data_IF_222529735189
#
_entry.id   IF_222529735189
#
_cell.length_a   1.000
_cell.length_b   1.000
_cell.length_c   1.000
_cell.angle_alpha   90.00
_cell.angle_beta   90.00
_cell.angle_gamma   90.00
#
_symmetry.space_group_name_H-M   'P 1'
#
loop_
_entity.id
_entity.type
_entity.pdbx_description
1 polymer ?
#
# COMPACT_ATOMS: atom_id res chain seq x y z
N UNK A 1 -13.67 13.28 28.16
CA UNK A 1 -13.97 13.34 27.31
C UNK A 1 -12.39 12.77 26.12
N UNK A 2 -13.04 11.19 25.96
CA UNK A 2 -11.90 10.85 24.80
C UNK A 2 -12.56 10.87 23.68
N UNK A 3 -11.89 12.19 22.67
CA UNK A 3 -11.99 12.40 21.18
C UNK A 3 -11.73 11.48 21.21
N UNK A 4 -12.51 10.51 20.30
CA UNK A 4 -11.88 9.23 19.57
C UNK A 4 -11.49 9.88 17.97
N UNK A 5 -10.83 10.01 17.48
CA UNK A 5 -10.44 10.57 16.19
C UNK A 5 -11.22 9.63 14.78
N UNK A 6 -12.12 10.78 14.62
CA UNK A 6 -13.67 10.02 13.57
C UNK A 6 -13.24 10.45 12.49
N UNK A 7 -12.96 9.98 11.34
CA UNK A 7 -12.88 10.46 10.11
C UNK A 7 -13.93 10.65 9.27
N UNK A 8 -14.95 11.80 10.08
CA UNK A 8 -15.99 12.05 9.19
C UNK A 8 -16.62 12.88 7.85
N UNK A 9 -17.02 13.25 7.71
CA UNK A 9 -17.89 13.79 6.35
C UNK A 9 -17.40 14.92 6.41
N UNK A 10 -17.40 15.75 7.43
CA UNK A 10 -16.59 17.21 7.51
C UNK A 10 -15.07 17.41 7.75
N UNK A 11 -14.72 16.22 8.29
CA UNK A 11 -12.68 15.87 7.76
C UNK A 11 -12.65 15.61 6.93
N UNK A 12 -13.28 14.88 5.89
CA UNK A 12 -12.95 14.76 4.31
C UNK A 12 -13.11 16.13 3.54
N UNK A 13 -14.43 16.72 4.06
CA UNK A 13 -15.01 18.02 3.50
C UNK A 13 -13.16 19.18 3.73
N UNK A 14 -12.90 18.96 4.52
CA UNK A 14 -11.75 20.08 5.16
C UNK A 14 -10.08 19.22 4.87
N UNK A 15 -10.31 18.13 4.22
CA UNK A 15 -9.02 18.24 3.29
C UNK A 15 -9.27 17.73 1.98
N UNK A 16 -10.47 17.55 1.44
CA UNK A 16 -10.15 17.87 -0.37
C UNK A 16 -10.34 19.86 -0.38
N UNK A 17 -10.70 20.57 0.79
CA UNK A 17 -10.31 21.82 0.85
C UNK A 17 -8.99 22.19 0.41
N UNK A 18 -8.27 21.88 1.65
CA UNK A 18 -6.84 21.86 1.68
C UNK A 18 -5.88 21.23 0.77
N UNK A 19 -6.85 20.16 0.10
CA UNK A 19 -6.11 19.47 -1.27
C UNK A 19 -6.30 20.13 -2.10
N UNK A 20 -7.15 21.30 -2.45
CA UNK A 20 -7.19 22.11 -3.34
C UNK A 20 -6.53 23.13 -3.18
N UNK A 21 -6.51 23.56 -2.26
CA UNK A 21 -5.67 24.85 -1.67
C UNK A 21 -4.02 24.60 -2.15
N UNK A 22 -3.67 23.72 -1.73
CA UNK A 22 -2.36 23.34 -1.95
C UNK A 22 -2.06 22.60 -3.89
N UNK A 23 -3.06 22.84 -4.44
CA UNK A 23 -2.57 22.32 -6.15
C UNK A 23 -2.46 20.79 -5.68
N UNK A 24 -2.85 20.29 -4.98
CA UNK A 24 -3.01 17.96 -4.93
C UNK A 24 -3.87 17.43 -5.11
N UNK A 25 -3.95 16.40 -6.01
CA UNK A 25 -4.79 15.19 -5.97
C UNK A 25 -6.23 15.93 -4.55
N UNK A 26 -7.45 15.99 -4.76
CA UNK A 26 -8.48 16.00 -3.96
C UNK A 26 -9.14 14.60 -3.94
N UNK A 27 -8.54 13.93 -2.87
CA UNK A 27 -9.06 12.81 -2.76
C UNK A 27 -9.87 12.77 -1.36
N UNK A 28 -9.94 13.47 -0.89
CA UNK A 28 -10.31 13.50 0.59
C UNK A 28 -9.90 12.46 1.84
N UNK A 29 -8.72 11.97 1.49
CA UNK A 29 -7.77 11.45 2.04
C UNK A 29 -6.67 11.96 2.36
N UNK A 30 -5.94 11.66 3.59
CA UNK A 30 -4.90 12.64 3.92
C UNK A 30 -3.45 11.56 3.77
N UNK A 31 -3.50 11.32 2.58
CA UNK A 31 -2.45 10.39 2.33
C UNK A 31 -1.22 11.56 2.46
N UNK A 32 -0.10 10.74 1.82
CA UNK A 32 1.66 11.42 1.84
C UNK A 32 1.51 12.63 1.17
N UNK A 33 1.15 12.91 -0.11
CA UNK A 33 1.10 13.96 -0.32
C UNK A 33 0.19 15.15 0.84
N UNK A 34 -0.59 14.91 1.12
CA UNK A 34 -1.46 16.03 1.62
C UNK A 34 -0.70 15.85 3.12
N UNK A 35 0.04 14.90 3.90
CA UNK A 35 0.39 14.80 5.22
C UNK A 35 1.61 15.91 4.83
N UNK A 36 2.42 15.58 3.52
CA UNK A 36 3.83 16.40 3.42
C UNK A 36 3.47 17.74 3.28
N UNK A 37 2.46 18.03 2.62
CA UNK A 37 1.70 19.81 2.81
C UNK A 37 1.83 20.35 4.03
N UNK A 38 1.05 19.40 5.08
CA UNK A 38 1.06 20.03 6.89
C UNK A 38 2.00 19.83 7.44
N UNK A 39 3.14 20.05 6.53
CA UNK A 39 4.60 19.84 7.47
C UNK A 39 4.87 18.56 7.97
N UNK A 40 3.77 17.18 8.11
CA UNK A 40 4.29 16.32 9.08
C UNK A 40 5.06 15.04 8.96
N UNK A 41 6.09 14.87 9.04
CA UNK A 41 7.24 14.06 8.68
C UNK A 41 6.79 12.45 9.01
N UNK A 42 6.28 12.01 7.54
CA UNK A 42 6.25 10.13 6.99
C UNK A 42 7.93 10.18 6.25
N UNK A 43 7.81 8.73 6.64
CA UNK A 43 8.54 7.66 5.86
C UNK A 43 8.62 8.39 4.59
N UNK A 44 10.17 8.17 3.14
CA UNK A 44 9.66 8.39 2.15
C UNK A 44 9.80 7.28 1.16
N UNK A 45 8.93 7.83 0.76
CA UNK A 45 8.62 6.47 -0.34
C UNK A 45 9.83 6.56 -1.48
N UNK A 46 10.53 5.56 -1.88
CA UNK A 46 11.61 5.48 -2.45
C UNK A 46 11.13 6.41 -4.01
N UNK A 47 12.31 6.64 -4.71
CA UNK A 47 12.22 7.21 -6.27
C UNK A 47 12.23 5.25 -6.99
N UNK A 48 11.47 5.54 -8.41
CA UNK A 48 11.61 4.67 -9.00
C UNK A 48 12.86 4.51 -10.02
N UNK A 49 14.05 4.18 -9.25
CA UNK A 49 14.95 3.55 -9.57
C UNK A 49 15.10 2.30 -10.41
N UNK A 50 15.89 1.66 -10.92
CA UNK A 50 15.96 0.36 -10.91
C UNK A 50 15.78 -0.83 -9.74
N UNK A 51 16.64 -0.66 -9.15
CA UNK A 51 16.75 -1.38 -7.95
C UNK A 51 15.57 -1.25 -7.25
N UNK A 52 14.81 -0.29 -6.87
CA UNK A 52 13.29 -0.30 -6.60
C UNK A 52 12.83 -0.73 -6.95
N UNK A 53 12.66 -0.50 -8.18
CA UNK A 53 11.41 -1.61 -9.11
C UNK A 53 12.26 -2.87 -9.20
N UNK A 54 13.02 -3.30 -9.38
CA UNK A 54 13.26 -4.73 -9.32
C UNK A 54 12.68 -5.34 -8.12
N UNK A 55 13.30 -4.71 -7.06
CA UNK A 55 12.83 -5.42 -5.61
C UNK A 55 11.19 -4.97 -4.75
N UNK A 56 11.00 -4.43 -5.74
CA UNK A 56 9.35 -4.07 -5.60
C UNK A 56 8.87 -5.39 -6.51
N UNK A 57 8.98 -5.26 -7.83
CA UNK A 57 8.81 -6.35 -8.90
C UNK A 57 8.67 -7.72 -7.86
N UNK A 58 9.49 -8.40 -7.24
CA UNK A 58 9.77 -9.49 -7.02
C UNK A 58 9.05 -9.66 -6.10
N UNK A 59 8.31 -9.03 -4.97
CA UNK A 59 7.65 -9.35 -3.95
C UNK A 59 5.98 -8.95 -4.50
N UNK A 60 5.79 -8.20 -5.70
CA UNK A 60 4.16 -8.16 -6.47
C UNK A 60 4.27 -9.85 -7.58
N UNK A 61 5.29 -10.22 -8.00
CA UNK A 61 5.36 -11.23 -8.16
C UNK A 61 5.41 -12.48 -7.55
N UNK A 62 5.53 -12.36 -6.32
CA UNK A 62 5.51 -13.60 -5.34
C UNK A 62 4.29 -13.64 -4.69
N UNK A 63 3.19 -12.15 -4.14
CA UNK A 63 2.56 -11.79 -3.84
C UNK A 63 0.81 -12.10 -4.69
N UNK A 64 1.12 -11.64 -6.04
CA UNK A 64 -0.11 -11.34 -6.66
C UNK A 64 0.17 -11.89 -7.82
N UNK A 65 0.89 -13.18 -8.08
CA UNK A 65 0.91 -14.22 -9.67
C UNK A 65 -0.21 -14.63 -9.77
N UNK A 66 -0.90 -14.06 -10.46
CA UNK A 66 -2.38 -14.39 -11.93
C UNK A 66 -3.46 -13.74 -10.80
N UNK A 67 -2.93 -12.42 -10.29
CA UNK A 67 -3.83 -11.36 -9.62
C UNK A 67 -4.31 -10.46 -11.08
N UNK A 68 -5.18 -10.12 -11.58
CA UNK A 68 -5.17 -9.11 -12.81
C UNK A 68 -4.17 -7.53 -12.21
N UNK A 69 -4.07 -6.67 -13.37
CA UNK A 69 -2.88 -6.03 -13.36
C UNK A 69 -3.17 -5.34 -12.10
N UNK A 70 -4.70 -4.09 -12.14
CA UNK A 70 -4.79 -3.44 -10.72
C UNK A 70 -4.14 -4.12 -9.34
N UNK A 71 -4.61 -5.27 -9.35
CA UNK A 71 -4.66 -6.03 -8.07
C UNK A 71 -3.06 -6.11 -7.97
N UNK A 72 -2.34 -6.46 -8.60
CA UNK A 72 -0.66 -6.14 -8.55
C UNK A 72 -0.32 -4.88 -8.35
N UNK A 73 -0.74 -4.24 -8.92
CA UNK A 73 -0.46 -2.39 -8.65
C UNK A 73 -0.69 -2.28 -7.18
N UNK A 74 -2.15 -2.63 -6.52
CA UNK A 74 -2.61 -2.71 -5.24
C UNK A 74 -2.00 -3.11 -4.40
N UNK A 75 -1.35 -4.50 -5.00
CA UNK A 75 -0.22 -5.03 -4.02
C UNK A 75 1.30 -4.67 -3.47
N UNK A 76 1.80 -3.75 -4.66
CA UNK A 76 2.57 -2.59 -4.42
C UNK A 76 2.60 -1.55 -3.44
N UNK A 77 1.31 -0.76 -3.70
CA UNK A 77 0.73 -0.12 -3.07
C UNK A 77 0.67 -0.17 -1.71
N UNK A 78 0.23 -1.29 -0.97
CA UNK A 78 0.09 -1.34 -0.22
C UNK A 78 1.69 -1.54 0.86
N UNK A 79 2.38 -2.20 0.04
CA UNK A 79 3.99 -1.96 0.54
C UNK A 79 4.45 -1.01 0.40
N UNK A 80 4.33 0.22 -0.30
CA UNK A 80 4.48 1.48 -0.62
C UNK A 80 3.81 2.50 0.76
N UNK A 81 2.41 2.55 0.85
CA UNK A 81 1.84 2.85 1.81
C UNK A 81 2.30 2.45 3.55
N UNK A 82 2.89 1.20 3.55
CA UNK A 82 3.69 0.99 4.69
C UNK A 82 4.51 1.74 4.97
N UNK A 83 5.86 1.84 4.32
CA UNK A 83 6.89 2.62 4.50
C UNK A 83 6.12 3.88 5.03
N UNK A 84 5.10 4.55 4.82
CA UNK A 84 4.78 6.06 4.77
C UNK A 84 4.02 6.27 6.49
N UNK A 85 3.96 4.70 6.58
CA UNK A 85 2.63 4.51 8.41
C UNK A 85 3.51 4.01 9.32
N UNK A 86 3.12 5.13 10.34
CA UNK A 86 3.78 4.65 11.54
C UNK A 86 4.49 3.54 12.52
N UNK A 87 3.32 2.63 11.97
CA UNK A 87 3.58 1.05 12.45
C UNK A 87 4.51 0.43 11.63
N UNK A 88 5.12 0.26 10.49
CA UNK A 88 5.84 -0.40 9.65
C UNK A 88 7.16 0.07 10.00
N UNK A 89 7.87 -0.67 9.31
CA UNK A 89 9.67 0.34 8.90
C UNK A 89 9.45 0.92 7.44
N UNK A 90 10.20 1.99 7.92
CA UNK A 90 10.43 3.46 6.82
C UNK A 90 10.92 3.10 5.72
N UNK A 91 11.85 1.67 5.45
CA UNK A 91 11.63 1.72 4.42
C UNK A 91 11.44 0.37 3.00
N UNK A 92 11.90 0.79 1.93
CA UNK A 92 11.38 -0.44 0.88
C UNK A 92 11.69 -1.57 1.28
N UNK A 93 12.95 -2.15 1.44
CA UNK A 93 13.76 -3.49 2.21
C UNK A 93 13.06 -3.70 3.76
N UNK A 94 13.25 -2.93 4.08
CA UNK A 94 12.29 -3.04 5.98
C UNK A 94 11.08 -3.78 5.91
N UNK A 95 10.21 -2.90 4.94
CA UNK A 95 9.05 -3.48 5.07
C UNK A 95 8.76 -4.58 4.30
N UNK A 96 9.43 -5.00 3.61
CA UNK A 96 9.24 -6.80 2.41
C UNK A 96 10.02 -7.99 3.54
N UNK A 97 11.08 -7.69 4.11
CA UNK A 97 11.98 -8.41 5.25
C UNK A 97 11.55 -8.07 6.38
N UNK A 98 10.61 -7.44 6.80
CA UNK A 98 10.26 -7.30 8.02
C UNK A 98 9.21 -8.90 8.47
N UNK A 99 9.89 -9.16 10.16
CA UNK A 99 9.44 -10.77 9.78
C UNK A 99 8.56 -10.73 10.12
N UNK A 100 7.90 -12.19 9.58
CA UNK A 100 6.50 -12.61 9.32
C UNK A 100 5.25 -11.93 7.91
N UNK A 101 6.15 -10.42 7.92
CA UNK A 101 5.28 -10.12 6.73
C UNK A 101 4.78 -10.89 5.73
N UNK A 102 5.72 -11.71 4.89
CA UNK A 102 5.35 -11.68 3.60
C UNK A 102 6.05 -13.54 3.71
N UNK A 103 5.12 -14.27 3.69
CA UNK A 103 5.32 -15.89 3.42
C UNK A 103 6.44 -16.27 2.74
N UNK A 104 6.63 -15.54 1.10
CA UNK A 104 6.94 -15.77 0.06
C UNK A 104 8.69 -15.41 0.16
N UNK A 105 8.93 -14.58 1.31
CA UNK A 105 10.55 -14.10 1.71
C UNK A 105 11.08 -15.62 2.01
N UNK A 106 10.45 -16.55 2.62
CA UNK A 106 10.91 -17.72 3.46
C UNK A 106 10.93 -18.95 2.68
N UNK A 107 9.42 -19.30 1.88
CA UNK A 107 9.39 -19.89 0.88
C UNK A 107 9.74 -20.59 -0.60
N UNK A 108 11.02 -19.68 -0.61
CA UNK A 108 11.33 -19.70 -2.19
C UNK A 108 10.91 -18.78 -3.05
N UNK A 109 9.27 -18.84 -3.06
CA UNK A 109 9.05 -17.88 -4.24
C UNK A 109 9.51 -16.68 -4.57
N UNK A 110 9.75 -16.00 -3.86
CA UNK A 110 10.49 -14.61 -3.80
C UNK A 110 11.87 -14.36 -4.99
N UNK A 111 12.31 -15.53 -5.05
CA UNK A 111 13.03 -16.09 -6.20
C UNK A 111 13.05 -16.68 -7.28
N UNK A 112 11.60 -17.21 -7.46
CA UNK A 112 11.41 -17.14 -8.78
C UNK A 112 11.43 -16.40 -10.08
N UNK A 113 11.30 -16.67 -10.83
CA UNK A 113 11.39 -15.84 -12.59
C UNK A 113 10.30 -14.81 -12.15
N UNK A 114 10.52 -13.28 -12.30
CA UNK A 114 9.64 -11.92 -12.00
C UNK A 114 8.88 -12.12 -13.30
N UNK A 115 7.33 -12.15 -12.90
CA UNK A 115 6.73 -11.55 -13.80
C UNK A 115 6.73 -10.16 -14.79
N UNK A 116 6.74 -10.30 -16.03
CA UNK A 116 6.92 -8.91 -16.78
C UNK A 116 5.76 -8.10 -16.30
N UNK A 117 4.53 -8.20 -16.03
CA UNK A 117 3.63 -7.11 -15.86
C UNK A 117 4.01 -6.67 -14.52
N UNK A 118 4.56 -8.04 -13.50
CA UNK A 118 5.23 -6.99 -12.16
C UNK A 118 6.49 -6.03 -11.96
N UNK A 119 6.47 -6.08 -13.15
CA UNK A 119 7.49 -4.71 -13.06
C UNK A 119 7.30 -3.26 -13.80
N UNK A 120 6.23 -3.50 -14.75
CA UNK A 120 5.26 -2.33 -14.80
C UNK A 120 4.36 -1.49 -13.78
N UNK A 121 3.95 -2.98 -12.85
CA UNK A 121 3.14 -2.55 -11.91
C UNK A 121 4.02 -1.79 -10.50
N UNK A 122 5.64 -2.37 -10.24
CA UNK A 122 6.04 -2.00 -9.38
C UNK A 122 6.53 -0.03 -9.81
N UNK A 123 6.89 -0.02 -10.77
CA UNK A 123 6.69 1.75 -11.67
C UNK A 123 5.79 2.11 -11.51
N UNK A 124 4.18 1.59 -11.67
CA UNK A 124 3.32 2.42 -11.88
C UNK A 124 2.73 2.53 -10.31
N UNK A 125 3.01 1.79 -9.25
CA UNK A 125 2.42 2.16 -7.60
C UNK A 125 3.99 3.37 -7.31
N UNK A 126 5.22 2.69 -7.68
CA UNK A 126 6.56 4.17 -7.48
C UNK A 126 6.13 5.23 -8.28
N UNK A 127 5.24 5.44 -8.65
CA UNK A 127 4.88 6.56 -9.54
C UNK A 127 3.60 7.22 -8.74
N UNK A 128 3.34 6.70 -8.13
CA UNK A 128 2.17 7.20 -7.31
C UNK A 128 0.34 6.77 -7.41
N UNK A 129 0.48 5.33 -8.66
CA UNK A 129 -0.84 5.12 -8.55
C UNK A 129 -1.27 3.56 -7.40
N UNK A 130 -1.73 4.13 -6.62
CA UNK A 130 -2.62 3.55 -5.04
C UNK A 130 -4.35 3.20 -5.48
N UNK A 131 -4.77 1.98 -6.17
CA UNK A 131 -5.83 1.93 -6.37
C UNK A 131 -6.77 1.54 -4.66
N UNK A 132 -5.74 1.41 -3.70
CA UNK A 132 -6.66 0.60 -2.78
C UNK A 132 -6.95 1.93 -2.21
N UNK A 133 -6.54 3.61 -2.20
CA UNK A 133 -6.43 4.72 -1.79
C UNK A 133 -6.21 4.16 0.03
N UNK A 134 -4.64 3.91 0.02
CA UNK A 134 -4.11 4.45 1.35
C UNK A 134 -4.10 3.02 2.36
N UNK A 135 -4.68 2.15 1.67
CA UNK A 135 -4.87 0.49 2.56
C UNK A 135 -3.13 0.28 3.13
N UNK A 136 -3.14 -0.07 3.76
CA UNK A 136 -2.07 -1.23 4.73
C UNK A 136 -1.97 -2.97 5.04
N UNK A 137 -2.89 -3.16 4.55
CA UNK A 137 -3.43 -4.23 4.93
C UNK A 137 -3.84 -4.83 3.58
N UNK A 138 -3.65 -6.19 2.97
CA UNK A 138 -4.46 -7.15 2.12
C UNK A 138 -4.32 -8.44 2.29
N UNK A 139 -5.10 -9.56 2.13
CA UNK A 139 -5.59 -10.96 2.80
C UNK A 139 -6.47 -11.25 1.25
N UNK A 140 -6.07 -12.49 0.95
CA UNK A 140 -7.36 -13.45 0.32
C UNK A 140 -7.90 -14.43 1.32
N UNK A 141 -9.26 -13.98 1.47
CA UNK A 141 -10.31 -14.97 2.49
C UNK A 141 -10.63 -15.71 2.12
N UNK A 142 -9.73 -16.52 0.98
CA UNK A 142 -10.17 -18.26 0.85
C UNK A 142 -8.77 -18.85 0.86
N UNK A 143 -7.86 -17.82 1.33
CA UNK A 143 -6.61 -18.85 1.61
C UNK A 143 -6.62 -18.38 3.33
N UNK A 144 -6.55 -17.61 4.29
CA UNK A 144 -6.31 -17.38 5.28
C UNK A 144 -7.67 -17.57 5.88
N UNK A 145 -7.43 -18.30 7.82
CA UNK A 145 -8.39 -18.12 8.35
C UNK A 145 -8.27 -17.30 9.58
N UNK A 146 -6.96 -16.38 9.41
CA UNK A 146 -6.71 -15.54 10.42
C UNK A 146 -7.81 -14.61 11.11
N UNK A 147 -8.86 -14.54 12.30
CA UNK A 147 -9.77 -14.11 12.63
C UNK A 147 -9.59 -12.47 12.79
N UNK A 148 -8.34 -12.00 13.02
CA UNK A 148 -8.31 -10.86 13.08
C UNK A 148 -7.73 -9.80 11.54
N UNK A 149 -7.31 -10.76 10.75
CA UNK A 149 -7.84 -10.18 9.22
C UNK A 149 -9.23 -9.97 8.69
N UNK A 150 -9.95 -10.97 8.96
CA UNK A 150 -11.29 -11.15 8.62
C UNK A 150 -12.36 -10.05 8.98
N UNK A 151 -11.66 -9.79 10.49
CA UNK A 151 -12.38 -8.17 11.26
C UNK A 151 -12.19 -7.37 10.76
N UNK A 152 -11.15 -7.12 9.99
CA UNK A 152 -10.49 -5.73 9.23
C UNK A 152 -11.48 -5.00 8.52
N UNK A 153 -12.07 -3.94 8.46
CA UNK A 153 -13.02 -3.39 7.88
C UNK A 153 -12.39 -3.30 6.31
N UNK A 154 -12.74 -3.98 4.96
CA UNK A 154 -12.66 -3.97 3.80
C UNK A 154 -12.96 -2.35 2.98
N UNK A 155 -11.68 -2.02 2.91
CA UNK A 155 -11.97 -0.57 1.49
C UNK A 155 -12.67 -1.08 0.44
N UNK A 156 -11.97 -1.95 -0.10
CA UNK A 156 -12.07 -1.95 -1.57
C UNK A 156 -11.36 -3.85 -2.03
N UNK A 157 -12.02 -4.71 -3.10
CA UNK A 157 -11.69 -6.14 -3.34
C UNK A 157 -11.33 -5.90 -4.64
N UNK A 158 -10.44 -6.11 -5.12
CA UNK A 158 -9.41 -6.39 -5.90
C UNK A 158 -9.18 -8.14 -6.76
N UNK A 159 -9.72 -8.68 -7.32
CA UNK A 159 -9.22 -9.79 -8.02
C UNK A 159 -9.66 -10.46 -6.51
N UNK A 160 -9.08 -11.71 -6.21
CA UNK A 160 -9.03 -12.36 -5.16
C UNK A 160 -8.79 -11.77 -3.39
N UNK A 161 -7.88 -10.21 -3.57
CA UNK A 161 -7.42 -10.16 -2.57
C UNK A 161 -8.93 -8.56 -1.88
N UNK A 162 -8.95 -8.34 -0.48
CA UNK A 162 -9.30 -7.63 -0.10
C UNK A 162 -8.57 -6.99 0.63
N UNK A 163 -8.55 -5.67 0.72
CA UNK A 163 -7.46 -4.43 0.81
C UNK A 163 -8.15 -3.90 2.30
N UNK A 164 -7.72 -3.64 3.45
CA UNK A 164 -8.12 -2.98 4.28
C UNK A 164 -7.07 -1.75 4.83
N UNK A 165 -7.58 -1.20 5.66
CA UNK A 165 -6.85 -0.32 6.45
C UNK A 165 -6.24 -0.55 8.05
#
# INVERSE_FOLDING_TARGET
YKRQGYYGEKTKAAVIKFQKQQGISQTGTAGPQTLRALGISIGSVPSATEQNINLLARIISAEARGEPYVGQVAVGAVILNRIEHPSFPDTLSGVIYQNGAFTAVVDGQFNEPVAASAYNAARDALNGWDPTNGCVYYYNPAKTSNAYMHAKPTVTVIGSHRFCM
#
